data_IF_832770562213
#
_entry.id   IF_832770562213
#
_cell.length_a   1.000
_cell.length_b   1.000
_cell.length_c   1.000
_cell.angle_alpha   90.00
_cell.angle_beta   90.00
_cell.angle_gamma   90.00
#
_symmetry.space_group_name_H-M   'P 1'
#
loop_
_entity.id
_entity.type
_entity.pdbx_description
1 polymer ?
#
# COMPACT_ATOMS: atom_id res chain seq x y z
N UNK A 1 -22.85 18.89 -2.90
CA UNK A 1 -23.70 18.76 -1.58
C UNK A 1 -23.49 20.00 -1.62
N UNK A 2 -24.14 20.90 -0.56
CA UNK A 2 -24.39 22.34 -0.01
C UNK A 2 -23.35 22.28 1.20
N UNK A 3 -22.16 23.30 0.91
CA UNK A 3 -21.50 23.23 1.96
C UNK A 3 -22.27 24.02 3.27
N UNK A 4 -21.84 23.53 4.56
CA UNK A 4 -22.64 24.33 5.95
C UNK A 4 -21.84 25.34 6.20
N UNK A 5 -22.75 26.53 6.62
CA UNK A 5 -21.50 27.31 7.46
C UNK A 5 -22.32 27.63 8.49
N UNK A 6 -21.12 28.29 9.10
CA UNK A 6 -21.14 28.29 10.58
C UNK A 6 -20.44 30.38 10.91
N UNK A 7 -21.08 31.08 11.67
CA UNK A 7 -20.62 32.38 12.00
C UNK A 7 -20.16 32.50 13.63
N UNK A 8 -18.75 32.54 13.71
CA UNK A 8 -18.31 32.55 15.01
C UNK A 8 -17.74 33.78 15.01
N UNK A 9 -17.55 34.78 16.16
CA UNK A 9 -17.40 36.09 16.36
C UNK A 9 -16.87 36.89 15.40
N UNK A 10 -18.13 36.81 14.19
CA UNK A 10 -18.45 38.14 13.15
C UNK A 10 -17.46 37.52 12.15
N UNK A 11 -17.02 35.90 11.97
CA UNK A 11 -15.94 35.50 10.69
C UNK A 11 -17.11 34.27 10.52
N UNK A 12 -17.55 34.11 9.39
CA UNK A 12 -18.06 33.25 9.00
C UNK A 12 -17.14 32.15 8.07
N UNK A 13 -17.66 30.69 8.55
CA UNK A 13 -16.56 29.73 7.67
C UNK A 13 -17.65 28.85 6.93
N UNK A 14 -16.82 28.33 5.97
CA UNK A 14 -17.65 27.63 5.23
C UNK A 14 -16.98 25.98 5.06
N UNK A 15 -17.74 25.07 5.51
CA UNK A 15 -17.17 23.67 5.51
C UNK A 15 -17.90 22.72 4.45
N UNK A 16 -17.21 22.15 4.37
CA UNK A 16 -18.11 20.57 3.51
C UNK A 16 -18.61 19.52 4.07
N UNK A 17 -19.45 19.24 4.48
CA UNK A 17 -20.14 17.97 5.62
C UNK A 17 -18.84 17.03 6.11
N UNK A 18 -18.36 16.53 5.32
CA UNK A 18 -17.54 15.54 5.41
C UNK A 18 -16.34 16.15 6.30
N UNK A 19 -15.71 17.57 6.56
CA UNK A 19 -14.87 17.96 7.29
C UNK A 19 -15.05 18.09 8.67
N UNK A 20 -15.80 17.71 9.25
CA UNK A 20 -16.47 17.88 10.42
C UNK A 20 -17.57 16.46 10.79
N UNK A 21 -16.98 16.41 12.35
CA UNK A 21 -17.97 15.21 13.02
C UNK A 21 -18.75 16.21 14.52
N UNK A 22 -20.75 15.59 14.73
CA UNK A 22 -21.01 16.23 15.97
C UNK A 22 -20.71 15.35 16.71
N UNK A 23 -19.97 15.08 17.65
CA UNK A 23 -20.46 14.59 19.07
C UNK A 23 -21.82 14.30 19.91
N UNK A 24 -21.20 13.19 20.46
CA UNK A 24 -22.78 12.99 21.18
C UNK A 24 -23.33 14.37 22.25
N UNK A 25 -22.54 15.04 22.26
CA UNK A 25 -22.96 16.30 23.15
C UNK A 25 -23.45 17.71 22.13
N UNK A 26 -23.37 16.85 20.96
CA UNK A 26 -23.39 18.49 19.78
C UNK A 26 -22.30 19.19 19.52
N UNK A 27 -20.94 19.24 20.20
CA UNK A 27 -19.88 19.74 20.05
C UNK A 27 -19.33 19.69 18.45
N UNK A 28 -19.12 20.27 17.75
CA UNK A 28 -18.41 20.43 16.18
C UNK A 28 -17.01 19.89 15.94
N UNK A 29 -16.86 19.08 15.84
CA UNK A 29 -15.37 18.53 16.18
C UNK A 29 -14.67 18.41 14.29
N UNK A 30 -13.69 18.87 14.16
CA UNK A 30 -13.11 18.91 12.76
C UNK A 30 -12.56 18.09 12.51
N UNK A 31 -12.81 17.37 11.45
CA UNK A 31 -11.68 16.15 10.99
C UNK A 31 -10.59 16.91 10.86
N UNK A 32 -9.24 16.33 11.38
CA UNK A 32 -8.30 16.61 10.31
C UNK A 32 -8.05 16.21 8.92
N UNK A 33 -7.84 17.13 8.22
CA UNK A 33 -7.49 16.68 7.01
C UNK A 33 -6.57 15.64 7.03
N UNK A 34 -7.02 14.31 6.54
CA UNK A 34 -5.62 13.57 6.41
C UNK A 34 -4.67 14.05 5.36
N UNK A 35 -3.87 14.29 5.63
CA UNK A 35 -2.63 14.69 4.82
C UNK A 35 -2.72 12.93 3.37
N UNK A 36 -2.41 13.64 2.61
CA UNK A 36 -2.20 13.04 1.51
C UNK A 36 -1.17 12.02 1.51
N UNK A 37 -0.68 10.92 1.97
CA UNK A 37 0.41 10.34 2.36
C UNK A 37 1.70 10.71 1.63
N UNK A 38 1.19 10.98 0.58
CA UNK A 38 2.65 11.42 -0.25
C UNK A 38 2.73 12.64 -0.70
N UNK A 39 2.09 13.34 -0.23
CA UNK A 39 2.77 15.07 -0.22
C UNK A 39 3.80 14.93 0.66
N UNK A 40 4.75 16.39 -0.08
CA UNK A 40 6.25 16.52 0.31
C UNK A 40 5.92 17.57 2.07
N UNK A 41 6.14 16.70 2.63
CA UNK A 41 6.53 17.22 4.11
C UNK A 41 7.35 18.84 4.36
N UNK A 42 6.94 19.68 5.46
CA UNK A 42 8.10 20.92 5.23
C UNK A 42 9.41 20.83 5.67
N UNK A 43 10.45 21.38 6.04
CA UNK A 43 11.49 21.36 6.18
C UNK A 43 11.93 20.83 7.77
N UNK A 44 12.27 19.91 7.88
CA UNK A 44 12.75 19.53 9.28
C UNK A 44 11.58 18.65 9.67
N UNK A 45 10.52 17.94 9.17
CA UNK A 45 9.65 17.07 9.20
C UNK A 45 10.16 15.69 8.87
N UNK A 46 9.73 14.46 9.26
CA UNK A 46 10.42 13.21 9.15
C UNK A 46 9.23 12.89 7.77
N UNK A 47 9.82 12.09 7.13
CA UNK A 47 8.94 11.00 5.25
C UNK A 47 9.74 9.82 5.74
N UNK A 48 9.24 8.99 4.86
CA UNK A 48 9.71 7.68 4.86
C UNK A 48 9.76 6.84 3.49
N UNK A 49 10.89 5.95 3.26
CA UNK A 49 11.32 5.55 1.89
C UNK A 49 11.67 4.07 2.36
N UNK A 50 11.37 3.23 1.17
CA UNK A 50 12.11 2.21 0.86
C UNK A 50 13.39 2.18 0.96
N UNK A 51 14.40 1.25 1.16
CA UNK A 51 15.83 1.50 1.40
C UNK A 51 16.02 0.43 0.02
N UNK A 52 17.25 0.13 -0.54
CA UNK A 52 17.85 -0.73 -1.28
C UNK A 52 17.58 -2.04 -0.94
N UNK A 53 17.54 -2.13 0.53
CA UNK A 53 17.24 -3.29 1.09
C UNK A 53 15.93 -4.23 1.03
N UNK A 54 15.17 -2.94 0.49
CA UNK A 54 13.59 -3.18 0.48
C UNK A 54 12.95 -2.67 1.86
N UNK A 55 13.57 -2.69 3.02
CA UNK A 55 13.31 -1.84 5.13
C UNK A 55 12.97 -0.70 4.41
N UNK A 56 11.62 -0.13 4.95
CA UNK A 56 10.98 1.02 5.40
C UNK A 56 12.51 1.93 6.70
N UNK A 57 12.85 2.78 5.67
CA UNK A 57 13.56 4.20 6.43
C UNK A 57 13.22 5.17 6.54
N UNK A 58 13.62 6.23 7.32
CA UNK A 58 12.80 7.34 8.25
C UNK A 58 13.88 8.50 7.84
N UNK A 59 14.01 9.35 7.08
CA UNK A 59 14.70 10.95 6.87
C UNK A 59 13.66 12.14 7.18
N UNK A 60 14.57 12.95 7.38
CA UNK A 60 13.97 14.65 7.68
C UNK A 60 14.35 15.16 6.23
N UNK A 61 13.04 15.45 6.26
CA UNK A 61 12.79 16.35 4.65
C UNK A 61 13.75 17.44 4.75
N UNK A 62 14.95 17.97 3.88
CA UNK A 62 15.80 19.19 4.00
C UNK A 62 15.85 19.65 2.14
N UNK A 63 16.57 21.00 2.49
CA UNK A 63 16.38 21.28 1.17
C UNK A 63 17.41 20.93 0.35
N UNK A 64 18.39 19.99 0.39
CA UNK A 64 19.37 19.13 0.05
C UNK A 64 18.58 18.27 -1.36
N UNK A 65 18.90 18.36 -2.25
CA UNK A 65 18.71 17.67 -3.75
C UNK A 65 18.24 16.23 -3.54
N UNK A 66 18.63 15.87 -2.17
CA UNK A 66 18.34 14.20 -2.01
C UNK A 66 17.00 13.78 -1.85
N UNK A 67 15.90 14.51 -1.18
CA UNK A 67 15.21 14.20 -0.75
C UNK A 67 13.98 14.96 -1.52
N UNK A 68 14.47 15.51 -2.37
CA UNK A 68 13.50 15.66 -3.93
C UNK A 68 13.82 14.09 -4.66
N UNK A 69 14.77 13.72 -4.66
CA UNK A 69 14.64 12.54 -5.42
C UNK A 69 13.37 11.35 -5.23
N UNK A 70 13.50 11.02 -4.10
CA UNK A 70 12.69 9.70 -3.19
C UNK A 70 11.52 10.61 -3.44
N UNK A 71 11.07 11.86 -3.57
CA UNK A 71 9.89 12.29 -3.93
C UNK A 71 9.25 12.28 -4.94
N UNK A 72 10.34 12.33 -6.44
CA UNK A 72 10.19 12.34 -7.95
C UNK A 72 9.91 10.89 -7.98
N UNK A 73 10.58 10.00 -7.55
CA UNK A 73 10.86 8.66 -8.10
C UNK A 73 9.52 7.83 -6.90
N UNK A 74 8.18 8.50 -6.61
CA UNK A 74 7.05 8.24 -5.77
C UNK A 74 7.41 7.26 -4.24
N UNK A 75 9.36 7.43 -4.30
CA UNK A 75 9.63 6.44 -2.59
C UNK A 75 9.49 7.26 -1.96
N UNK A 76 8.43 7.87 -1.41
CA UNK A 76 8.33 9.00 -0.35
C UNK A 76 6.79 8.43 0.58
N UNK A 77 7.12 8.57 1.58
CA UNK A 77 5.62 8.31 2.19
C UNK A 77 5.77 8.82 3.50
N UNK A 78 4.19 10.25 4.20
CA UNK A 78 4.59 10.24 5.88
C UNK A 78 3.54 9.30 6.11
N UNK A 79 3.11 8.48 6.18
CA UNK A 79 2.36 7.00 6.67
C UNK A 79 3.54 5.88 6.52
N UNK A 80 3.89 5.28 7.35
CA UNK A 80 5.20 4.46 7.67
C UNK A 80 4.56 3.10 7.85
N UNK A 81 2.94 2.73 7.80
CA UNK A 81 2.43 1.29 7.96
C UNK A 81 2.06 1.68 6.69
N UNK A 82 1.83 2.24 5.55
CA UNK A 82 1.06 1.99 4.34
C UNK A 82 2.44 1.36 3.57
N UNK A 83 3.49 2.39 3.94
CA UNK A 83 4.73 2.22 3.16
C UNK A 83 5.41 0.89 3.56
N UNK A 84 4.92 0.13 5.00
CA UNK A 84 5.48 -1.06 5.54
C UNK A 84 4.79 -1.83 4.70
N UNK A 85 3.54 -2.17 4.15
CA UNK A 85 2.74 -3.02 3.78
C UNK A 85 2.90 -2.65 1.68
N UNK A 86 3.63 -1.24 1.33
CA UNK A 86 3.98 -1.54 0.03
C UNK A 86 5.45 -2.22 -0.05
N UNK A 87 6.50 -2.33 0.97
CA UNK A 87 7.63 -2.50 0.79
C UNK A 87 7.34 -4.06 0.95
N UNK A 88 6.42 -4.78 1.85
CA UNK A 88 6.23 -6.13 1.71
C UNK A 88 5.94 -6.79 0.54
N UNK A 89 4.59 -5.95 -0.33
CA UNK A 89 4.42 -6.61 -1.60
C UNK A 89 5.43 -6.51 -2.46
N UNK A 90 6.31 -5.34 -2.80
CA UNK A 90 7.16 -5.51 -3.60
C UNK A 90 8.57 -6.54 -3.54
N UNK A 91 8.49 -6.88 -1.90
CA UNK A 91 9.46 -7.26 -1.57
C UNK A 91 8.82 -9.22 -2.03
N UNK A 92 8.01 -9.52 -1.81
CA UNK A 92 6.82 -10.83 -2.17
C UNK A 92 6.99 -10.83 -3.86
N UNK A 93 6.94 -9.90 -4.56
CA UNK A 93 6.94 -10.06 -6.09
C UNK A 93 7.90 -10.24 -6.19
N UNK A 94 9.36 -9.78 -5.81
CA UNK A 94 10.70 -9.82 -6.48
C UNK A 94 10.67 -11.39 -5.84
N UNK A 95 10.43 -11.85 -4.44
CA UNK A 95 10.85 -13.29 -4.45
C UNK A 95 10.33 -14.25 -5.39
N UNK A 96 8.55 -14.03 -5.69
CA UNK A 96 7.95 -14.79 -6.65
C UNK A 96 8.88 -14.64 -7.77
N UNK A 97 8.96 -13.73 -8.83
CA UNK A 97 9.78 -13.18 -9.99
C UNK A 97 11.42 -14.64 -9.54
N UNK A 98 11.82 -14.13 -8.70
CA UNK A 98 13.36 -14.96 -8.90
C UNK A 98 13.08 -16.50 -8.64
N UNK A 99 12.23 -17.01 -8.39
CA UNK A 99 11.31 -18.45 -8.02
C UNK A 99 11.05 -18.63 -9.13
N UNK A 100 10.28 -18.33 -9.92
CA UNK A 100 9.26 -18.40 -11.22
C UNK A 100 11.20 -18.84 -12.19
N UNK A 101 11.98 -17.65 -11.84
CA UNK A 101 12.87 -17.64 -12.98
C UNK A 101 14.14 -19.37 -12.98
N UNK A 102 13.91 -18.82 -11.48
CA UNK A 102 14.55 -20.98 -11.11
C UNK A 102 14.31 -21.98 -11.44
N UNK A 103 12.80 -22.00 -11.44
CA UNK A 103 12.13 -22.90 -11.98
C UNK A 103 11.58 -23.42 -12.94
N UNK A 104 12.29 -22.53 -14.26
CA UNK A 104 11.66 -23.07 -15.97
C UNK A 104 11.07 -22.09 -15.91
N UNK A 105 11.06 -20.56 -15.55
CA UNK A 105 10.41 -19.14 -16.29
C UNK A 105 9.10 -19.01 -16.11
N UNK A 106 8.55 -18.23 -17.24
CA UNK A 106 7.10 -17.76 -16.79
C UNK A 106 5.96 -18.70 -17.78
N UNK A 107 5.13 -18.85 -17.37
CA UNK A 107 3.98 -19.52 -18.32
C UNK A 107 2.67 -19.45 -18.34
N UNK A 108 1.41 -20.25 -17.98
CA UNK A 108 0.31 -19.92 -18.13
C UNK A 108 -0.30 -19.98 -16.76
N UNK A 109 0.22 -20.76 -15.37
CA UNK A 109 0.12 -20.55 -14.18
C UNK A 109 0.16 -19.22 -13.42
N UNK A 110 -0.81 -18.52 -12.71
CA UNK A 110 -0.66 -17.35 -11.93
C UNK A 110 -0.93 -18.13 -10.40
N UNK A 111 -0.54 -16.80 -9.79
CA UNK A 111 -0.72 -17.16 -8.10
C UNK A 111 -1.79 -15.94 -8.22
N UNK A 112 -2.90 -16.27 -7.36
CA UNK A 112 -3.69 -15.02 -6.91
C UNK A 112 -4.68 -15.06 -5.45
N UNK A 113 -5.04 -14.45 -4.78
CA UNK A 113 -5.73 -13.68 -3.87
C UNK A 113 -7.21 -14.24 -4.03
N UNK A 114 -7.63 -14.93 -2.87
CA UNK A 114 -8.94 -15.08 -3.02
C UNK A 114 -9.38 -14.50 -1.97
N UNK A 115 -10.03 -13.29 -1.91
CA UNK A 115 -10.71 -12.30 -0.93
C UNK A 115 -11.86 -13.04 -0.05
N UNK A 116 -12.82 -13.93 -0.78
CA UNK A 116 -13.56 -14.61 0.10
C UNK A 116 -13.28 -15.66 0.75
N UNK A 117 -12.23 -15.65 1.04
CA UNK A 117 -11.81 -17.52 1.43
C UNK A 117 -10.63 -17.09 2.12
N UNK A 118 -10.09 -15.81 2.05
CA UNK A 118 -8.99 -15.09 2.43
C UNK A 118 -7.69 -16.34 2.48
N UNK A 119 -7.66 -16.97 0.55
CA UNK A 119 -6.53 -18.01 0.55
C UNK A 119 -6.08 -17.59 -0.32
N UNK A 120 -4.49 -17.97 -0.71
CA UNK A 120 -3.78 -18.09 -1.65
C UNK A 120 -4.38 -19.67 -2.62
N UNK A 121 -4.22 -18.83 -3.97
CA UNK A 121 -4.75 -20.31 -4.91
C UNK A 121 -3.99 -19.61 -6.35
N UNK A 122 -3.79 -21.07 -6.98
CA UNK A 122 -3.40 -21.04 -7.99
C UNK A 122 -3.96 -21.47 -9.15
N UNK A 123 -4.15 -20.10 -10.25
CA UNK A 123 -5.16 -20.36 -11.45
C UNK A 123 -4.26 -20.48 -12.97
N UNK A 124 -4.70 -20.42 -14.08
CA UNK A 124 -4.49 -20.58 -15.15
C UNK A 124 -4.96 -19.40 -16.24
N UNK A 125 -3.98 -18.72 -16.65
CA UNK A 125 -4.31 -17.66 -17.50
C UNK A 125 -5.60 -18.34 -18.57
N UNK A 126 -5.84 -19.31 -19.18
CA UNK A 126 -6.30 -19.75 -20.00
C UNK A 126 -7.80 -19.78 -19.43
N UNK A 127 -8.06 -19.54 -18.56
CA UNK A 127 -9.83 -19.40 -17.22
C UNK A 127 -9.89 -18.55 -17.55
N UNK A 128 -9.24 -17.29 -17.75
CA UNK A 128 -9.98 -15.77 -17.76
C UNK A 128 -9.92 -14.86 -16.74
N UNK A 129 -9.63 -13.86 -17.13
CA UNK A 129 -10.52 -12.99 -16.09
C UNK A 129 -9.65 -12.42 -14.77
N UNK A 130 -8.67 -13.09 -14.30
CA UNK A 130 -8.47 -12.83 -13.03
C UNK A 130 -6.98 -11.95 -13.26
N UNK A 131 -6.96 -10.24 -12.73
CA UNK A 131 -5.12 -10.01 -12.39
C UNK A 131 -4.69 -10.82 -11.38
N UNK A 132 -3.31 -11.72 -12.29
CA UNK A 132 -2.13 -11.73 -11.60
C UNK A 132 -1.41 -11.08 -10.64
N UNK A 133 -0.77 -11.85 -9.12
CA UNK A 133 -0.04 -11.33 -8.05
C UNK A 133 1.04 -11.87 -8.54
N UNK A 134 2.14 -10.94 -9.25
CA UNK A 134 3.37 -11.22 -9.37
C UNK A 134 3.53 -11.55 -10.96
N UNK A 135 4.90 -12.59 -11.38
CA UNK A 135 5.12 -13.33 -12.16
C UNK A 135 4.03 -14.84 -12.85
N UNK A 136 4.01 -15.10 -13.74
CA UNK A 136 3.43 -16.51 -13.79
C UNK A 136 4.40 -17.62 -13.55
N UNK A 137 3.95 -19.21 -13.82
CA UNK A 137 4.51 -19.87 -13.45
C UNK A 137 4.93 -21.40 -14.75
N UNK A 138 5.72 -22.04 -14.90
CA UNK A 138 5.59 -22.78 -16.19
C UNK A 138 4.59 -23.90 -15.79
N UNK A 139 4.44 -24.08 -14.50
CA UNK A 139 3.50 -25.43 -14.17
C UNK A 139 2.37 -25.02 -12.77
N UNK A 140 1.20 -25.31 -12.82
CA UNK A 140 0.59 -25.63 -11.28
C UNK A 140 1.31 -25.83 -10.23
N UNK A 141 2.08 -26.92 -10.29
CA UNK A 141 3.39 -27.32 -9.40
C UNK A 141 3.88 -26.47 -8.89
N UNK A 142 4.96 -25.31 -9.71
CA UNK A 142 5.32 -24.61 -9.51
C UNK A 142 4.72 -23.31 -9.33
N UNK A 143 4.22 -23.24 -9.24
CA UNK A 143 3.03 -21.90 -8.57
C UNK A 143 2.63 -22.16 -7.29
N UNK A 144 2.12 -23.64 -7.22
CA UNK A 144 2.10 -23.93 -5.60
C UNK A 144 3.03 -24.28 -4.63
N UNK A 145 4.39 -24.50 -5.06
CA UNK A 145 5.43 -24.78 -4.37
C UNK A 145 6.15 -23.30 -4.31
N UNK A 146 5.55 -22.46 -4.87
CA UNK A 146 6.21 -20.93 -4.84
C UNK A 146 4.83 -20.22 -3.64
N UNK A 147 3.52 -20.75 -3.65
CA UNK A 147 3.01 -20.15 -2.35
C UNK A 147 3.20 -20.97 -0.65
N UNK A 148 4.53 -22.47 -1.24
CA UNK A 148 4.36 -22.61 0.44
C UNK A 148 5.62 -22.14 0.77
N UNK A 149 6.72 -22.01 -0.61
CA UNK A 149 7.94 -21.82 -0.22
C UNK A 149 8.32 -20.52 -0.16
N UNK A 150 7.28 -19.29 -0.85
CA UNK A 150 7.67 -18.11 -0.61
C UNK A 150 6.88 -17.20 -0.30
N UNK A 151 5.45 -17.57 -0.50
CA UNK A 151 4.63 -16.75 0.43
C UNK A 151 4.26 -17.09 1.89
N UNK A 152 3.92 -18.42 2.06
CA UNK A 152 3.88 -18.76 3.52
C UNK A 152 4.64 -18.15 4.29
N UNK A 153 5.82 -18.65 4.10
CA UNK A 153 7.00 -17.53 5.02
C UNK A 153 6.99 -15.98 4.75
N UNK A 154 7.05 -15.94 4.09
CA UNK A 154 6.72 -14.46 4.50
C UNK A 154 5.77 -13.35 4.76
N UNK A 155 4.41 -14.13 4.58
CA UNK A 155 3.02 -13.95 5.43
C UNK A 155 3.57 -14.19 7.09
N UNK A 156 4.31 -14.96 7.31
CA UNK A 156 3.98 -15.76 8.76
C UNK A 156 3.62 -14.94 9.67
N UNK A 157 2.34 -14.60 10.42
CA UNK A 157 1.80 -13.36 11.43
C UNK A 157 1.42 -12.37 10.99
N UNK A 158 1.47 -12.73 9.62
CA UNK A 158 0.99 -10.95 8.64
C UNK A 158 -0.10 -10.81 8.11
N UNK A 159 -1.86 -10.48 8.12
CA UNK A 159 -2.95 -10.91 7.72
C UNK A 159 -3.03 -10.43 6.02
N UNK A 160 -3.45 -11.18 5.58
CA UNK A 160 -3.37 -10.98 3.95
C UNK A 160 -3.61 -10.04 3.40
N UNK A 161 -4.43 -9.45 4.17
CA UNK A 161 -5.41 -7.83 4.07
C UNK A 161 -4.51 -6.83 3.85
N UNK A 162 -3.44 -7.59 4.58
CA UNK A 162 -2.38 -6.07 4.85
C UNK A 162 -1.62 -5.22 3.46
N UNK A 163 -1.20 -6.60 2.62
CA UNK A 163 -0.64 -6.69 1.46
C UNK A 163 -1.22 -5.86 0.22
N UNK A 164 -2.82 -6.00 0.70
CA UNK A 164 -3.60 -5.30 -0.54
C UNK A 164 -3.99 -3.87 -0.14
N UNK A 165 -4.31 -3.33 1.20
CA UNK A 165 -4.71 -2.25 1.87
C UNK A 165 -3.86 -1.29 1.49
N UNK A 166 -2.41 -0.84 1.08
CA UNK A 166 -1.72 0.03 0.22
C UNK A 166 -2.20 0.65 -1.23
N UNK A 167 -3.39 -0.40 -1.78
CA UNK A 167 -3.56 0.03 -2.57
C UNK A 167 -4.44 0.81 -3.11
N UNK A 168 -5.71 1.42 -1.55
CA UNK A 168 -6.71 2.06 -1.61
C UNK A 168 -7.64 1.99 -1.81
N UNK A 169 -7.93 0.56 -1.77
CA UNK A 169 -8.91 -0.04 -2.76
C UNK A 169 -9.87 -0.65 -1.34
#
# INVERSE_FOLDING_TARGET
MANIKFEIEGKVYDFAPESFVIDNKGNIILKEKKKYPFERVKEGESFYFIGGNGDVMTLKENSLCFTGKYHNCANYCTDADLLRRRALYEKLERYLWRFSMENGGSGEWYICFDRSKRTWGVNCLEKGGWVSFGPTFKSYKVALEATEKVIEPLMRGIAEEEIFSWRGV
#
